data_IF_830390619264
#
_entry.id   IF_830390619264
#
_cell.length_a   1.000
_cell.length_b   1.000
_cell.length_c   1.000
_cell.angle_alpha   90.00
_cell.angle_beta   90.00
_cell.angle_gamma   90.00
#
_symmetry.space_group_name_H-M   'P 1'
#
loop_
_entity.id
_entity.type
_entity.pdbx_description
1 polymer ?
#
# COMPACT_ATOMS: atom_id res chain seq x y z
N UNK A 1 -1.53 7.09 -21.94
CA UNK A 1 -0.22 7.24 -20.52
C UNK A 1 0.79 6.85 -20.96
N UNK A 2 1.31 8.21 -20.59
CA UNK A 2 2.46 8.79 -21.29
C UNK A 2 3.37 9.09 -19.07
N UNK A 3 4.91 8.27 -19.21
CA UNK A 3 4.66 8.39 -18.17
C UNK A 3 4.06 7.67 -17.06
N UNK A 4 3.03 6.97 -16.95
CA UNK A 4 2.01 7.08 -16.00
C UNK A 4 1.90 5.11 -16.08
N UNK A 5 1.35 4.80 -15.00
CA UNK A 5 0.89 3.28 -14.84
C UNK A 5 -0.40 3.53 -14.12
N UNK A 6 -1.33 2.84 -14.79
CA UNK A 6 -2.68 2.62 -13.87
C UNK A 6 -2.40 1.24 -11.89
N UNK A 7 -2.63 1.86 -11.26
CA UNK A 7 -2.80 1.00 -10.27
C UNK A 7 -3.78 0.46 -10.53
N UNK A 8 -4.63 -0.74 -10.52
CA UNK A 8 -5.87 -1.45 -9.83
C UNK A 8 -6.00 -2.02 -8.99
N UNK A 9 -6.66 -2.08 -7.82
CA UNK A 9 -6.71 -3.06 -7.24
C UNK A 9 -8.43 -3.18 -6.83
N UNK A 10 -8.63 -4.62 -6.79
CA UNK A 10 -10.03 -5.43 -6.50
C UNK A 10 -10.34 -5.81 -5.43
N UNK A 11 -11.03 -5.82 -4.86
CA UNK A 11 -11.40 -6.30 -3.11
C UNK A 11 -11.25 -7.75 -3.70
N UNK A 12 -11.07 -9.14 -2.44
CA UNK A 12 -11.28 -10.38 -2.85
C UNK A 12 -12.79 -10.96 -2.45
N UNK A 13 -13.65 -10.17 -2.76
CA UNK A 13 -14.95 -10.52 -2.94
C UNK A 13 -16.02 -10.96 -4.13
N UNK A 14 -17.14 -11.32 -3.63
CA UNK A 14 -17.67 -11.65 -4.94
C UNK A 14 -18.40 -10.67 -5.68
N UNK A 15 -18.84 -10.72 -7.31
CA UNK A 15 -18.64 -9.83 -8.15
C UNK A 15 -20.29 -8.58 -7.34
N UNK A 16 -21.29 -9.56 -6.82
CA UNK A 16 -21.81 -8.74 -6.44
C UNK A 16 -22.40 -8.31 -5.35
N UNK A 17 -20.85 -8.32 -5.00
CA UNK A 17 -20.26 -7.14 -3.68
C UNK A 17 -19.48 -6.08 -3.27
N UNK A 18 -19.24 -6.36 -5.08
CA UNK A 18 -17.87 -4.93 -5.45
C UNK A 18 -19.39 -3.60 -5.30
N UNK A 19 -19.02 -2.44 -4.61
CA UNK A 19 -19.84 -1.61 -4.59
C UNK A 19 -19.99 -1.00 -5.58
N UNK A 20 -18.85 -0.49 -6.78
CA UNK A 20 -18.54 0.38 -7.39
C UNK A 20 -16.61 0.73 -7.77
N UNK A 21 -16.44 1.21 -8.38
CA UNK A 21 -15.17 1.82 -8.80
C UNK A 21 -14.94 3.20 -8.07
N UNK A 22 -13.51 3.36 -7.30
CA UNK A 22 -12.98 4.59 -6.60
C UNK A 22 -12.09 5.21 -7.24
N UNK A 23 -12.13 6.27 -8.12
CA UNK A 23 -10.32 6.73 -8.44
C UNK A 23 -9.83 7.58 -7.51
N UNK A 24 -8.89 7.25 -6.26
CA UNK A 24 -8.35 7.69 -5.22
C UNK A 24 -7.25 7.98 -5.44
N UNK A 25 -6.24 8.66 -4.55
CA UNK A 25 -4.61 8.62 -4.20
C UNK A 25 -4.39 7.09 -3.58
N UNK A 26 -2.79 6.89 -4.02
CA UNK A 26 -2.51 5.72 -3.22
C UNK A 26 -2.05 6.12 -1.61
N UNK A 27 -2.63 5.04 -1.01
CA UNK A 27 -2.46 5.41 0.39
C UNK A 27 -0.94 4.69 0.86
N UNK A 28 -0.85 5.11 2.27
CA UNK A 28 0.89 4.50 3.09
C UNK A 28 0.40 3.10 3.19
N UNK A 29 1.41 1.96 3.55
CA UNK A 29 1.33 0.82 3.73
C UNK A 29 1.00 0.77 5.66
N UNK A 30 -0.19 0.19 5.63
CA UNK A 30 -0.54 0.08 7.21
C UNK A 30 -0.42 -1.37 7.41
N UNK A 31 0.75 -2.08 7.52
CA UNK A 31 0.86 -3.22 7.90
C UNK A 31 1.40 -3.03 9.83
N UNK A 32 1.18 -4.20 10.40
CA UNK A 32 1.73 -4.68 11.42
C UNK A 32 2.49 -5.67 11.41
N UNK A 33 3.85 -5.58 11.31
CA UNK A 33 4.98 -6.22 11.88
C UNK A 33 5.09 -7.05 12.34
N UNK A 34 4.84 -7.88 12.81
CA UNK A 34 5.07 -8.96 14.19
C UNK A 34 5.54 -10.37 13.80
N UNK A 35 6.52 -10.84 14.25
CA UNK A 35 7.13 -11.86 14.34
C UNK A 35 6.80 -12.75 15.80
N UNK A 36 6.28 -13.91 15.18
CA UNK A 36 6.20 -15.01 15.71
C UNK A 36 6.88 -16.09 15.99
N UNK A 37 6.95 -16.87 17.19
CA UNK A 37 8.10 -18.16 17.10
C UNK A 37 7.64 -19.06 16.26
N UNK A 38 7.95 -19.65 15.25
CA UNK A 38 7.53 -21.27 15.29
C UNK A 38 8.06 -22.45 15.51
N UNK A 39 7.21 -22.99 16.61
CA UNK A 39 7.59 -24.32 17.23
C UNK A 39 6.85 -25.08 16.43
N UNK A 40 7.82 -26.78 16.52
CA UNK A 40 7.23 -27.68 15.94
C UNK A 40 6.19 -28.63 17.06
N UNK A 41 5.49 -29.58 16.57
CA UNK A 41 4.94 -30.07 17.62
C UNK A 41 5.20 -31.06 18.35
N UNK A 42 6.60 -31.25 18.61
CA UNK A 42 7.70 -31.33 19.26
C UNK A 42 8.53 -30.86 20.28
N UNK A 43 8.04 -29.52 20.25
CA UNK A 43 8.29 -28.59 20.90
C UNK A 43 9.60 -27.62 20.61
N UNK A 44 10.35 -28.04 19.62
CA UNK A 44 11.63 -28.02 19.00
C UNK A 44 11.59 -26.30 18.79
N UNK A 45 12.32 -25.29 18.81
CA UNK A 45 12.15 -24.20 17.58
C UNK A 45 12.29 -24.33 16.23
N UNK A 46 11.47 -24.20 15.40
CA UNK A 46 11.85 -24.18 14.35
C UNK A 46 12.13 -22.73 13.40
N UNK A 47 11.86 -21.94 13.76
CA UNK A 47 12.17 -20.43 13.55
C UNK A 47 11.13 -19.49 13.97
N UNK A 48 10.63 -18.29 12.83
CA UNK A 48 10.20 -16.80 13.25
C UNK A 48 9.50 -16.95 11.70
N UNK A 49 8.08 -16.20 12.48
CA UNK A 49 7.21 -16.09 11.04
C UNK A 49 6.77 -14.87 11.40
N UNK A 50 6.69 -13.84 9.94
CA UNK A 50 5.81 -12.66 10.15
C UNK A 50 4.45 -13.07 10.10
N UNK A 51 3.85 -12.54 11.07
CA UNK A 51 1.99 -12.46 11.35
C UNK A 51 2.42 -11.20 11.56
N UNK A 52 1.05 -11.01 11.15
CA UNK A 52 0.63 -9.54 11.31
C UNK A 52 -0.51 -9.38 10.57
N UNK A 53 -1.76 -8.01 10.38
CA UNK A 53 -2.24 -7.90 9.17
C UNK A 53 -1.96 -6.55 9.09
N UNK A 54 -3.17 -6.37 8.18
CA UNK A 54 -3.36 -4.94 7.72
C UNK A 54 -3.97 -4.06 8.62
N UNK A 55 -3.20 -3.15 8.80
CA UNK A 55 -3.95 -2.07 9.86
C UNK A 55 -4.71 -1.33 8.93
N UNK A 56 -5.82 -0.75 9.80
CA UNK A 56 -6.96 -0.07 9.43
C UNK A 56 -6.42 1.05 9.15
N UNK A 57 -6.79 1.76 7.77
CA UNK A 57 -6.15 3.44 7.73
C UNK A 57 -7.09 4.27 8.71
N UNK A 58 -6.62 5.13 8.93
CA UNK A 58 -7.55 6.65 9.55
C UNK A 58 -9.03 7.00 8.51
N UNK A 59 -10.01 6.58 9.07
CA UNK A 59 -11.09 6.70 8.19
C UNK A 59 -11.03 8.50 7.96
N UNK A 60 -11.39 8.72 6.63
CA UNK A 60 -11.61 10.44 5.97
C UNK A 60 -10.06 10.67 5.17
N UNK A 61 -9.26 9.68 5.11
CA UNK A 61 -7.88 9.48 4.28
C UNK A 61 -8.16 9.90 2.37
N UNK A 62 -9.16 9.11 2.43
CA UNK A 62 -9.93 8.38 1.21
C UNK A 62 -8.78 8.35 0.06
N UNK A 63 -7.98 6.95 0.76
CA UNK A 63 -7.11 6.26 0.02
C UNK A 63 -7.67 4.88 -0.62
N UNK A 64 -6.45 4.30 -1.60
CA UNK A 64 -7.73 3.55 -2.12
C UNK A 64 -7.35 2.04 -0.83
N UNK A 65 -6.91 1.94 -0.07
CA UNK A 65 -6.74 0.75 0.72
C UNK A 65 -8.14 1.20 1.99
N UNK A 66 -8.62 2.58 2.27
CA UNK A 66 -10.15 2.19 3.05
C UNK A 66 -11.08 2.49 1.78
N UNK A 67 -11.02 2.27 0.52
CA UNK A 67 -12.40 1.96 0.16
C UNK A 67 -12.19 0.50 -0.65
N UNK A 68 -11.03 -0.02 -0.60
CA UNK A 68 -10.73 -1.38 -0.79
C UNK A 68 -11.52 -2.58 0.37
N UNK A 69 -11.24 -1.29 1.30
CA UNK A 69 -12.24 -2.37 2.45
C UNK A 69 -13.63 -2.13 2.69
N UNK A 70 -13.76 -1.49 1.82
CA UNK A 70 -15.20 -0.88 1.81
C UNK A 70 -15.92 -1.82 0.90
N UNK A 71 -15.19 -2.92 -0.01
CA UNK A 71 -15.60 -3.55 -1.40
C UNK A 71 -15.98 -2.42 -2.38
N UNK A 72 -14.86 -1.34 -2.43
CA UNK A 72 -14.65 -0.83 -3.82
C UNK A 72 -13.55 -1.25 -4.78
N UNK A 73 -13.41 -1.67 -5.96
CA UNK A 73 -12.56 -1.24 -7.00
C UNK A 73 -11.63 -0.01 -6.91
N UNK A 74 -10.60 -0.04 -6.82
CA UNK A 74 -10.21 1.62 -6.50
C UNK A 74 -8.49 1.47 -7.65
N UNK A 75 -8.88 2.49 -8.63
CA UNK A 75 -8.16 2.91 -9.64
C UNK A 75 -6.89 4.07 -9.29
N UNK A 76 -5.81 3.97 -9.50
CA UNK A 76 -4.76 5.62 -9.25
C UNK A 76 -4.02 5.03 -10.28
N UNK A 77 -4.05 6.48 -10.27
CA UNK A 77 -2.58 7.14 -11.51
C UNK A 77 -1.54 7.11 -11.01
N UNK A 78 -0.50 6.03 -11.50
CA UNK A 78 0.42 6.72 -10.82
C UNK A 78 2.10 6.85 -11.92
N UNK A 79 2.78 8.28 -11.52
CA UNK A 79 4.33 8.62 -12.04
C UNK A 79 5.04 7.22 -11.89
N UNK A 80 5.68 7.00 -13.00
CA UNK A 80 6.75 6.24 -13.28
C UNK A 80 7.96 7.04 -12.44
N UNK A 81 7.80 8.08 -13.08
CA UNK A 81 9.32 8.99 -12.52
C UNK A 81 9.20 9.40 -11.36
N UNK A 82 10.06 9.18 -10.25
CA UNK A 82 9.49 9.48 -8.80
C UNK A 82 11.15 10.58 -8.51
N UNK A 83 11.33 11.44 -9.20
CA UNK A 83 12.00 12.55 -8.86
C UNK A 83 11.25 13.85 -7.86
N UNK A 84 11.88 14.24 -7.12
CA UNK A 84 11.27 15.36 -6.87
C UNK A 84 11.87 16.40 -7.40
N UNK A 85 11.06 16.79 -8.32
CA UNK A 85 12.02 18.28 -8.50
C UNK A 85 12.43 19.85 -8.70
N UNK A 86 11.43 19.93 -7.57
CA UNK A 86 11.18 21.07 -6.71
C UNK A 86 12.60 21.07 -5.53
N UNK A 87 12.97 19.75 -5.11
CA UNK A 87 14.32 19.42 -4.07
C UNK A 87 15.13 19.88 -4.78
N UNK A 88 15.49 18.83 -6.09
CA UNK A 88 16.22 19.07 -7.12
C UNK A 88 16.94 20.36 -7.33
N UNK A 89 16.98 21.07 -6.99
CA UNK A 89 17.43 22.22 -7.69
C UNK A 89 18.12 22.75 -6.14
N UNK A 90 17.08 22.42 -5.21
CA UNK A 90 17.84 22.68 -2.99
C UNK A 90 19.11 21.88 -3.71
N UNK A 91 18.68 20.40 -3.68
CA UNK A 91 19.91 19.85 -3.30
C UNK A 91 21.03 19.98 -4.09
N UNK A 92 21.13 20.41 -5.21
CA UNK A 92 22.31 20.54 -6.06
C UNK A 92 22.81 21.88 -5.81
N UNK A 93 22.13 23.19 -5.48
CA UNK A 93 22.38 24.36 -5.06
C UNK A 93 23.78 23.83 -3.58
N UNK A 94 23.20 23.26 -3.01
CA UNK A 94 23.37 23.11 -1.51
C UNK A 94 25.17 21.97 -1.54
N UNK A 95 25.22 21.19 -2.59
CA UNK A 95 26.03 20.04 -2.61
C UNK A 95 27.10 19.99 -3.93
N UNK A 96 26.74 20.92 -5.04
CA UNK A 96 27.25 21.01 -6.49
C UNK A 96 28.01 22.66 -6.09
N UNK A 97 28.93 22.76 -5.11
CA UNK A 97 30.04 23.77 -5.50
C UNK A 97 31.35 24.14 -5.96
#
# INVERSE_FOLDING_TARGET
LKDSVLNINVPNVDYGQIKGVKVVKHGRHWFDDIYEKHIDVEGNKVGWCLTGGIRQPPKGIHCDMEYILENYVTLTPLKIDRTDYELLDVVGEAFEK
#
